data_IF_873122786041
#
_entry.id   IF_873122786041
#
_cell.length_a   1.000
_cell.length_b   1.000
_cell.length_c   1.000
_cell.angle_alpha   90.00
_cell.angle_beta   90.00
_cell.angle_gamma   90.00
#
_symmetry.space_group_name_H-M   'P 1'
#
loop_
_entity.id
_entity.type
_entity.pdbx_description
1 polymer ?
#
# COMPACT_ATOMS: atom_id res chain seq x y z
N UNK A 1 7.11 -15.11 -1.04
CA UNK A 1 7.86 -13.71 -2.05
C UNK A 1 7.06 -14.50 -3.24
N UNK A 2 7.08 -15.87 -3.98
CA UNK A 2 6.07 -15.56 -5.23
C UNK A 2 4.67 -15.69 -4.69
N UNK A 3 3.95 -16.22 -3.85
CA UNK A 3 2.64 -15.31 -3.21
C UNK A 3 2.60 -14.02 -3.57
N UNK A 4 3.49 -12.96 -3.26
CA UNK A 4 3.56 -11.87 -3.14
C UNK A 4 3.42 -11.58 -4.63
N UNK A 5 4.47 -11.91 -5.57
CA UNK A 5 4.60 -11.52 -7.39
C UNK A 5 3.33 -11.99 -8.00
N UNK A 6 2.57 -12.80 -7.57
CA UNK A 6 1.22 -13.29 -7.81
C UNK A 6 0.78 -12.48 -7.58
N UNK A 7 0.27 -11.55 -6.40
CA UNK A 7 -0.66 -10.61 -5.98
C UNK A 7 -0.13 -9.39 -6.49
N UNK A 8 0.44 -9.01 -6.58
CA UNK A 8 1.58 -7.80 -7.39
C UNK A 8 0.88 -7.73 -8.45
N UNK A 9 1.02 -8.65 -9.29
CA UNK A 9 1.01 -9.37 -10.92
C UNK A 9 2.14 -8.96 -11.07
N UNK A 10 3.43 -9.12 -10.99
CA UNK A 10 4.73 -8.88 -11.10
C UNK A 10 5.81 -10.05 -10.76
N UNK A 11 7.20 -10.11 -11.87
CA UNK A 11 7.92 -11.35 -11.37
C UNK A 11 8.17 -11.32 -9.83
N UNK A 12 8.90 -12.94 -9.33
CA UNK A 12 9.06 -13.00 -8.19
C UNK A 12 10.77 -12.10 -8.13
N UNK A 13 11.52 -11.96 -8.57
CA UNK A 13 12.50 -11.39 -8.70
C UNK A 13 12.47 -9.76 -9.14
N UNK A 14 11.48 -9.01 -9.22
CA UNK A 14 11.25 -7.93 -9.25
C UNK A 14 11.12 -7.57 -7.91
N UNK A 15 10.02 -8.45 -6.91
CA UNK A 15 9.74 -8.05 -5.56
C UNK A 15 10.67 -8.20 -4.37
N UNK A 16 11.42 -9.21 -5.16
CA UNK A 16 12.77 -9.06 -4.22
C UNK A 16 13.84 -7.67 -4.44
N UNK A 17 13.95 -7.64 -5.52
CA UNK A 17 14.43 -6.31 -6.07
C UNK A 17 14.26 -4.98 -5.10
N UNK A 18 12.48 -4.72 -5.16
CA UNK A 18 11.99 -3.62 -4.46
C UNK A 18 12.12 -3.99 -2.71
N UNK A 19 12.45 -5.01 -2.20
CA UNK A 19 12.77 -5.35 -0.94
C UNK A 19 14.60 -4.62 -0.78
N UNK A 20 15.10 -5.07 -1.89
CA UNK A 20 16.40 -4.66 -1.41
C UNK A 20 16.89 -3.50 -1.56
N UNK A 21 16.28 -3.13 -2.05
CA UNK A 21 16.21 -1.52 -2.76
C UNK A 21 15.45 -0.81 -1.20
N UNK A 22 14.41 -1.31 -0.60
CA UNK A 22 13.77 -0.90 0.51
C UNK A 22 14.98 -1.30 1.90
N UNK A 23 15.44 -2.18 1.97
CA UNK A 23 16.82 -2.49 2.75
C UNK A 23 17.72 -1.64 2.63
N UNK A 24 18.03 -1.31 1.28
CA UNK A 24 19.15 -0.37 1.31
C UNK A 24 18.74 1.30 1.56
N UNK A 25 17.73 1.63 0.92
CA UNK A 25 17.16 2.73 2.21
C UNK A 25 17.20 2.98 3.44
N UNK A 26 16.49 2.03 3.88
CA UNK A 26 16.63 2.37 5.43
C UNK A 26 18.04 1.72 5.99
N UNK A 27 19.03 1.31 5.45
CA UNK A 27 20.12 0.37 5.86
C UNK A 27 19.76 -0.38 6.85
N UNK A 28 18.35 -1.28 6.69
CA UNK A 28 18.67 -2.20 7.71
C UNK A 28 17.43 -3.99 6.79
N UNK A 29 17.87 -4.64 7.41
CA UNK A 29 17.21 -6.27 6.74
C UNK A 29 15.57 -5.97 7.73
N UNK A 30 14.39 -5.88 6.23
CA UNK A 30 13.28 -6.12 6.75
C UNK A 30 12.84 -7.79 6.87
N UNK A 31 13.30 -8.07 5.82
CA UNK A 31 13.04 -10.08 6.10
C UNK A 31 14.29 -10.56 6.33
N UNK A 32 13.94 -11.52 6.70
CA UNK A 32 14.90 -13.06 7.50
C UNK A 32 14.57 -14.16 5.93
N UNK A 33 15.72 -14.68 5.54
CA UNK A 33 15.25 -15.74 5.00
C UNK A 33 15.59 -16.98 5.49
N UNK A 34 14.56 -17.73 5.87
CA UNK A 34 14.73 -19.41 6.18
C UNK A 34 14.68 -20.27 5.60
N UNK A 35 14.80 -21.84 5.84
CA UNK A 35 14.47 -22.87 5.14
C UNK A 35 13.21 -23.08 4.73
N UNK A 36 12.06 -22.21 5.23
CA UNK A 36 11.09 -22.35 5.72
C UNK A 36 10.18 -21.15 4.48
N UNK A 37 10.81 -20.05 4.45
CA UNK A 37 10.59 -18.98 3.31
C UNK A 37 11.45 -18.31 3.95
N UNK A 38 10.06 -16.73 3.50
CA UNK A 38 10.93 -15.45 3.92
C UNK A 38 10.04 -14.98 5.46
N UNK A 39 10.48 -14.27 6.23
CA UNK A 39 9.96 -13.88 7.08
C UNK A 39 9.86 -12.33 8.03
N UNK A 40 9.58 -11.42 8.02
CA UNK A 40 9.40 -10.00 8.38
C UNK A 40 10.23 -10.09 9.44
N UNK A 41 11.47 -9.46 9.86
CA UNK A 41 12.02 -9.10 11.15
C UNK A 41 11.00 -8.22 11.70
N UNK A 42 11.84 -7.39 12.79
CA UNK A 42 10.59 -6.56 13.52
C UNK A 42 10.70 -5.16 12.64
N UNK A 43 11.60 -5.06 11.87
CA UNK A 43 11.54 -3.63 11.51
C UNK A 43 10.97 -3.62 10.56
N UNK A 44 10.51 -4.65 9.63
CA UNK A 44 9.92 -4.95 8.48
C UNK A 44 8.31 -5.16 9.25
N UNK A 45 8.00 -5.61 10.04
CA UNK A 45 6.87 -5.56 10.75
C UNK A 45 6.32 -4.11 11.26
N UNK A 46 7.29 -3.08 11.84
CA UNK A 46 6.87 -1.74 12.13
C UNK A 46 6.79 -0.92 10.85
N UNK A 47 7.18 -1.37 9.86
CA UNK A 47 7.48 -0.54 8.64
C UNK A 47 6.05 -0.83 8.11
N UNK A 48 5.74 -2.32 7.80
CA UNK A 48 4.54 -2.67 7.48
C UNK A 48 2.83 -2.53 8.13
N UNK A 49 2.93 -2.28 9.21
CA UNK A 49 2.25 -1.04 10.22
C UNK A 49 1.90 0.58 9.63
N UNK A 50 3.43 0.96 9.78
CA UNK A 50 3.11 2.61 9.36
C UNK A 50 2.60 2.71 8.05
N UNK A 51 3.16 1.66 7.06
CA UNK A 51 2.85 2.28 5.24
C UNK A 51 1.23 1.64 5.21
N UNK A 52 0.65 0.63 5.65
CA UNK A 52 -1.10 0.22 5.50
C UNK A 52 -1.36 1.81 5.85
N UNK A 53 -1.39 2.62 6.90
CA UNK A 53 -1.97 3.45 7.51
C UNK A 53 -1.37 4.85 6.42
N UNK A 54 -0.55 4.77 6.02
CA UNK A 54 -0.04 6.05 5.04
C UNK A 54 -0.93 5.81 3.37
N UNK A 55 -0.79 4.94 3.12
CA UNK A 55 -1.50 4.11 1.64
C UNK A 55 -3.55 4.64 2.07
N UNK A 56 -3.67 4.26 3.38
CA UNK A 56 -4.98 4.23 3.63
C UNK A 56 -5.33 5.81 3.40
N UNK A 57 -4.82 6.54 4.19
CA UNK A 57 -4.85 8.23 4.52
C UNK A 57 -4.69 8.82 3.10
N UNK A 58 -3.81 7.79 1.91
CA UNK A 58 -3.70 8.40 0.72
C UNK A 58 -4.61 8.34 -0.24
N UNK A 59 -5.02 7.15 0.04
CA UNK A 59 -6.72 6.26 -0.51
C UNK A 59 -7.73 7.62 -0.70
N UNK A 60 -8.04 7.91 1.13
CA UNK A 60 -9.20 9.01 1.75
C UNK A 60 -8.90 10.03 0.80
N UNK A 61 -7.54 10.57 0.69
CA UNK A 61 -7.42 12.07 0.16
C UNK A 61 -7.69 11.82 -1.42
N UNK A 62 -7.01 10.86 -2.17
CA UNK A 62 -8.02 10.88 -3.25
C UNK A 62 -9.47 10.59 -3.43
N UNK A 63 -9.75 9.94 -2.68
CA UNK A 63 -11.46 9.92 -2.68
C UNK A 63 -11.91 11.56 -2.75
N UNK A 64 -11.43 12.27 -1.26
CA UNK A 64 -11.95 13.64 -1.28
C UNK A 64 -11.78 14.20 -2.62
N UNK A 65 -10.46 14.39 -2.95
CA UNK A 65 -10.19 15.04 -4.28
C UNK A 65 -11.67 14.76 -5.35
N UNK A 66 -11.40 13.60 -5.72
CA UNK A 66 -12.63 13.41 -6.64
C UNK A 66 -14.06 13.54 -6.28
N UNK A 67 -14.45 13.53 -4.86
CA UNK A 67 -15.94 13.90 -4.75
C UNK A 67 -16.16 15.79 -4.79
N UNK A 68 -14.89 16.19 -4.34
CA UNK A 68 -15.01 17.73 -4.71
C UNK A 68 -14.95 17.71 -6.43
N UNK A 69 -14.19 17.31 -6.99
CA UNK A 69 -14.44 17.24 -8.80
C UNK A 69 -16.01 16.49 -9.21
N UNK A 70 -16.71 15.60 -8.69
CA UNK A 70 -17.77 15.33 -8.71
C UNK A 70 -18.72 16.02 -8.43
N UNK A 71 -18.67 17.20 -7.50
CA UNK A 71 -19.41 17.71 -6.62
C UNK A 71 -19.84 19.00 -8.25
N UNK A 72 -18.45 19.62 -8.76
CA UNK A 72 -18.68 20.44 -9.92
C UNK A 72 -19.41 20.21 -11.05
N UNK A 73 -19.58 18.80 -11.17
CA UNK A 73 -20.64 18.39 -12.16
C UNK A 73 -21.64 17.86 -11.94
N UNK A 74 -22.16 17.68 -10.57
CA UNK A 74 -23.08 17.12 -10.48
C UNK A 74 -24.63 18.00 -9.76
N UNK A 75 -25.27 18.01 -10.70
CA UNK A 75 -26.59 18.17 -9.82
C UNK A 75 -27.30 17.62 -9.02
N UNK A 76 -27.19 18.64 -7.45
CA UNK A 76 -27.92 17.57 -6.36
C UNK A 76 -29.37 18.44 -6.31
N UNK A 77 -30.39 17.63 -6.54
CA UNK A 77 -31.90 17.91 -6.72
C UNK A 77 -32.88 17.52 -5.44
N UNK A 78 -32.36 18.46 -4.06
CA UNK A 78 -33.08 18.52 -2.99
C UNK A 78 -34.78 19.04 -3.01
N UNK A 79 -35.15 17.66 -2.81
CA UNK A 79 -36.67 17.58 -2.98
C UNK A 79 -36.69 17.60 -0.72
N UNK A 80 -37.75 18.86 -0.75
CA UNK A 80 -38.21 18.71 0.28
C UNK A 80 -39.96 18.25 0.30
N UNK A 81 -40.32 17.61 1.71
CA UNK A 81 -41.07 16.98 1.45
C UNK A 81 -42.49 18.21 2.68
N UNK A 82 -43.49 19.23 1.46
CA UNK A 82 -44.49 19.60 2.69
C UNK A 82 -45.44 18.81 2.91
#
# INVERSE_FOLDING_TARGET
MLKAAEKLNITQPAVTRTIRDLENIFAIELFERNNRGVTPTIFGAALSNRTKQILAELRSAVDEINSIKNAEEGHVIVGTLI
#
